data_IF_030271902074
#
_entry.id   IF_030271902074
#
_cell.length_a   1.000
_cell.length_b   1.000
_cell.length_c   1.000
_cell.angle_alpha   90.00
_cell.angle_beta   90.00
_cell.angle_gamma   90.00
#
_symmetry.space_group_name_H-M   'P 1'
#
loop_
_entity.id
_entity.type
_entity.pdbx_description
1 polymer ?
#
# COMPACT_ATOMS: atom_id res chain seq x y z
N UNK A 1 -8.56 -60.17 -12.29
CA UNK A 1 -7.67 -58.84 -11.69
C UNK A 1 -8.79 -57.49 -12.22
N UNK A 2 -9.23 -57.40 -13.35
CA UNK A 2 -9.63 -55.58 -13.63
C UNK A 2 -10.57 -55.63 -12.77
N UNK A 3 -11.74 -56.03 -12.36
CA UNK A 3 -12.66 -55.67 -11.59
C UNK A 3 -12.31 -55.31 -10.19
N UNK A 4 -10.87 -56.05 -9.60
CA UNK A 4 -10.82 -55.79 -8.47
C UNK A 4 -9.51 -54.17 -8.23
N UNK A 5 -8.96 -53.54 -9.63
CA UNK A 5 -8.00 -52.85 -9.88
C UNK A 5 -9.37 -51.54 -9.91
N UNK A 6 -10.25 -52.10 -10.85
CA UNK A 6 -11.54 -50.40 -10.89
C UNK A 6 -12.62 -50.77 -9.51
N UNK A 7 -12.51 -51.51 -8.59
CA UNK A 7 -13.33 -51.25 -7.52
C UNK A 7 -12.01 -50.29 -6.48
N UNK A 8 -10.93 -50.24 -6.35
CA UNK A 8 -9.58 -50.11 -6.07
C UNK A 8 -9.65 -48.60 -6.34
N UNK A 9 -9.45 -48.21 -7.65
CA UNK A 9 -9.50 -46.77 -8.43
C UNK A 9 -10.81 -46.21 -7.92
N UNK A 10 -11.92 -46.69 -7.86
CA UNK A 10 -13.40 -45.61 -7.26
C UNK A 10 -13.15 -45.55 -6.30
N UNK A 11 -12.57 -46.48 -5.49
CA UNK A 11 -12.69 -45.90 -3.88
C UNK A 11 -11.41 -44.95 -3.59
N UNK A 12 -10.05 -44.71 -4.25
CA UNK A 12 -9.32 -43.88 -4.35
C UNK A 12 -9.95 -42.35 -4.65
N UNK A 13 -10.75 -42.69 -5.80
CA UNK A 13 -11.59 -41.61 -6.35
C UNK A 13 -12.70 -40.52 -5.78
N UNK A 14 -13.09 -41.73 -5.10
CA UNK A 14 -14.46 -41.20 -3.70
C UNK A 14 -13.81 -40.40 -2.06
N UNK A 15 -12.24 -41.24 -2.35
CA UNK A 15 -11.47 -40.79 -1.21
C UNK A 15 -11.11 -38.94 -1.50
N UNK A 16 -10.34 -39.47 -2.39
CA UNK A 16 -10.02 -38.01 -2.55
C UNK A 16 -10.96 -36.83 -3.09
N UNK A 17 -12.24 -37.10 -3.68
CA UNK A 17 -13.22 -36.60 -3.52
C UNK A 17 -13.92 -36.03 -2.53
N UNK A 18 -13.74 -36.91 -1.55
CA UNK A 18 -14.48 -36.63 0.00
C UNK A 18 -13.57 -35.59 0.64
N UNK A 19 -12.00 -35.69 0.31
CA UNK A 19 -10.74 -34.67 0.51
C UNK A 19 -11.14 -33.46 0.38
N UNK A 20 -11.12 -33.45 -0.70
CA UNK A 20 -11.44 -32.02 -1.72
C UNK A 20 -12.80 -31.37 -1.05
N UNK A 21 -13.63 -32.30 -0.94
CA UNK A 21 -14.91 -31.45 -0.44
C UNK A 21 -14.50 -31.03 0.89
N UNK A 22 -14.02 -31.57 1.83
CA UNK A 22 -13.92 -31.68 2.88
C UNK A 22 -13.13 -30.54 3.40
N UNK A 23 -11.23 -30.28 2.23
CA UNK A 23 -10.93 -28.97 2.52
C UNK A 23 -11.90 -27.71 1.89
N UNK A 24 -12.49 -27.77 0.88
CA UNK A 24 -13.50 -26.78 0.19
C UNK A 24 -14.52 -26.62 1.65
N UNK A 25 -15.16 -27.36 2.22
CA UNK A 25 -15.81 -26.84 3.26
C UNK A 25 -15.01 -25.70 4.26
N UNK A 26 -14.44 -26.51 5.07
CA UNK A 26 -13.30 -26.09 5.54
C UNK A 26 -12.85 -24.40 5.27
N UNK A 27 -12.24 -24.50 3.76
CA UNK A 27 -11.97 -22.92 3.59
C UNK A 27 -13.39 -21.97 3.46
N UNK A 28 -14.59 -22.60 2.85
CA UNK A 28 -15.88 -21.57 2.75
C UNK A 28 -16.03 -21.46 4.13
N UNK A 29 -15.96 -22.07 5.74
CA UNK A 29 -16.03 -22.15 7.05
C UNK A 29 -15.89 -20.67 7.57
N UNK A 30 -14.24 -20.90 7.21
CA UNK A 30 -12.77 -20.02 7.43
C UNK A 30 -13.52 -18.68 6.63
N UNK A 31 -14.09 -18.57 5.42
CA UNK A 31 -14.32 -17.66 4.68
C UNK A 31 -15.30 -16.58 5.15
N UNK A 32 -16.45 -17.70 5.52
CA UNK A 32 -17.63 -16.92 6.20
C UNK A 32 -17.38 -16.51 7.99
N UNK A 33 -16.24 -17.07 8.58
CA UNK A 33 -15.75 -16.44 9.91
C UNK A 33 -14.90 -15.28 9.82
N UNK A 34 -14.58 -14.84 8.59
CA UNK A 34 -13.82 -13.71 8.23
C UNK A 34 -14.40 -12.35 8.35
N UNK A 35 -13.82 -11.57 9.30
CA UNK A 35 -14.17 -10.16 9.17
C UNK A 35 -15.11 -9.29 8.18
N UNK A 36 -15.44 -9.01 7.94
CA UNK A 36 -16.45 -8.24 6.92
C UNK A 36 -14.91 -6.88 5.91
N UNK A 37 -14.66 -7.04 5.15
CA UNK A 37 -13.72 -5.73 4.65
C UNK A 37 -14.47 -4.48 5.17
N UNK A 38 -13.56 -3.77 5.69
CA UNK A 38 -13.26 -2.06 6.13
C UNK A 38 -13.25 -1.59 4.77
N UNK A 39 -13.26 -0.06 5.08
CA UNK A 39 -13.55 1.08 4.10
C UNK A 39 -11.72 1.12 3.43
N UNK A 40 -10.98 0.91 4.56
CA UNK A 40 -9.48 0.86 3.83
C UNK A 40 -9.20 -0.27 3.03
N UNK A 41 -9.94 -1.50 2.76
CA UNK A 41 -9.92 -2.70 2.08
C UNK A 41 -10.71 -2.19 0.75
N UNK A 42 -11.54 -1.19 0.55
CA UNK A 42 -12.62 -1.09 -0.35
C UNK A 42 -12.47 0.10 -0.94
N UNK A 43 -12.26 0.99 -0.43
CA UNK A 43 -11.90 2.48 -0.84
C UNK A 43 -10.49 2.62 -1.94
N UNK A 44 -10.86 3.03 -3.05
CA UNK A 44 -9.58 3.08 -4.34
C UNK A 44 -9.07 4.41 -4.45
N UNK A 45 -8.50 5.04 -3.58
CA UNK A 45 -7.58 5.96 -4.13
C UNK A 45 -7.97 6.54 -5.51
N UNK A 46 -8.17 7.65 -6.03
CA UNK A 46 -7.86 8.09 -7.70
C UNK A 46 -6.73 8.18 -7.73
N UNK A 47 -5.53 7.25 -7.64
CA UNK A 47 -3.72 7.55 -7.76
C UNK A 47 -3.84 8.20 -9.13
N UNK A 48 -2.52 9.08 -9.89
CA UNK A 48 -2.11 9.41 -11.10
C UNK A 48 -1.78 8.74 -12.03
N UNK A 49 -1.96 7.81 -12.95
CA UNK A 49 -1.75 7.26 -13.95
C UNK A 49 -0.07 7.49 -14.66
N UNK A 50 0.26 7.09 -15.24
CA UNK A 50 1.71 7.02 -15.65
C UNK A 50 1.62 8.33 -16.65
N UNK A 51 0.06 8.39 -17.64
CA UNK A 51 0.43 9.49 -18.29
C UNK A 51 0.35 11.01 -17.84
N UNK A 52 -0.21 11.29 -16.70
CA UNK A 52 -0.32 12.15 -16.08
C UNK A 52 0.78 12.00 -15.27
N UNK A 53 1.36 11.08 -14.89
CA UNK A 53 2.44 11.35 -14.12
C UNK A 53 3.83 11.90 -15.10
N UNK A 54 3.82 11.52 -15.91
CA UNK A 54 4.82 11.93 -17.10
C UNK A 54 4.75 13.49 -17.56
N UNK A 55 3.67 14.17 -17.36
CA UNK A 55 3.29 15.35 -17.66
C UNK A 55 2.84 16.21 -16.50
N UNK A 56 3.13 16.09 -15.34
CA UNK A 56 3.58 16.70 -14.55
C UNK A 56 4.93 16.89 -13.68
N UNK A 57 4.68 17.88 -12.94
CA UNK A 57 5.92 18.37 -11.98
C UNK A 57 6.20 18.30 -11.52
N UNK A 58 7.09 18.61 -10.39
CA UNK A 58 6.80 17.83 -8.82
C UNK A 58 6.07 18.38 -7.87
N UNK A 59 6.22 19.97 -7.88
CA UNK A 59 4.82 20.64 -7.40
C UNK A 59 3.35 20.34 -7.70
N UNK A 60 3.40 20.19 -9.45
CA UNK A 60 1.76 19.20 -9.39
C UNK A 60 1.52 18.04 -8.54
N UNK A 61 2.43 17.04 -9.06
CA UNK A 61 2.55 15.74 -8.16
C UNK A 61 2.09 16.36 -6.24
N UNK A 62 2.90 17.12 -5.66
CA UNK A 62 2.41 17.04 -4.39
C UNK A 62 1.19 17.70 -4.12
N UNK A 63 0.32 18.61 -5.03
CA UNK A 63 -0.75 18.78 -4.50
C UNK A 63 -1.56 17.93 -4.78
N UNK A 64 -1.18 16.78 -6.00
CA UNK A 64 -2.44 16.07 -5.94
C UNK A 64 -2.15 15.01 -5.17
N UNK A 65 -1.06 14.52 -4.63
CA UNK A 65 -0.92 13.71 -3.75
C UNK A 65 -1.77 14.19 -2.26
N UNK A 66 -1.39 15.62 -2.01
CA UNK A 66 -2.26 15.97 -0.68
C UNK A 66 -3.78 15.83 -0.92
N UNK A 67 -4.19 16.15 -2.24
CA UNK A 67 -5.60 16.03 -2.44
C UNK A 67 -6.31 14.49 -2.10
N UNK A 68 -5.44 13.71 -2.67
CA UNK A 68 -5.88 12.21 -2.59
C UNK A 68 -5.50 12.10 -0.97
N UNK A 69 -4.55 12.57 -0.08
CA UNK A 69 -4.27 11.98 0.93
C UNK A 69 -5.84 12.14 2.09
N UNK A 70 -6.15 13.93 1.71
CA UNK A 70 -7.40 14.68 2.53
C UNK A 70 -8.84 13.82 1.86
N UNK A 71 -8.87 13.58 0.80
CA UNK A 71 -9.82 12.07 0.23
C UNK A 71 -9.58 11.37 0.97
N UNK A 72 -8.59 10.47 1.22
CA UNK A 72 -8.67 9.05 2.32
C UNK A 72 -8.96 9.37 3.72
N UNK A 73 -8.88 10.63 4.15
CA UNK A 73 -9.14 11.52 5.73
C UNK A 73 -10.77 11.51 5.41
N UNK A 74 -11.04 11.91 4.43
CA UNK A 74 -12.56 12.21 4.25
C UNK A 74 -13.28 11.00 4.21
N UNK A 75 -12.94 9.92 3.13
CA UNK A 75 -13.96 8.87 3.08
C UNK A 75 -13.51 7.69 3.43
N UNK A 76 -12.38 7.25 4.13
CA UNK A 76 -11.87 6.44 5.27
C UNK A 76 -12.10 6.93 6.50
N UNK A 77 -11.12 7.44 7.12
CA UNK A 77 -10.88 8.21 8.44
C UNK A 77 -11.61 8.54 9.62
N UNK A 78 -12.68 9.52 8.47
CA UNK A 78 -13.58 10.31 9.51
C UNK A 78 -14.80 9.50 9.36
N UNK A 79 -14.85 8.38 8.22
CA UNK A 79 -16.01 7.57 8.05
C UNK A 79 -15.82 5.66 9.19
N UNK A 80 -14.31 5.85 9.77
CA UNK A 80 -14.40 5.22 10.59
C UNK A 80 -15.36 4.22 11.88
N UNK A 81 -16.13 3.00 11.35
CA UNK A 81 -17.36 2.67 12.07
C UNK A 81 -16.94 2.32 13.90
N UNK A 82 -17.50 2.68 14.88
CA UNK A 82 -17.36 2.53 16.23
C UNK A 82 -16.76 1.38 16.92
N UNK A 83 -17.19 0.52 15.91
CA UNK A 83 -16.25 -1.05 15.99
C UNK A 83 -14.82 -1.25 15.93
N UNK A 84 -14.65 0.21 14.75
CA UNK A 84 -13.05 -0.04 14.29
C UNK A 84 -12.28 1.20 15.13
N UNK A 85 -12.86 2.08 15.94
CA UNK A 85 -12.12 3.00 16.52
C UNK A 85 -11.31 2.53 17.74
N UNK A 86 -9.83 1.81 17.27
CA UNK A 86 -9.37 0.96 18.39
C UNK A 86 -8.09 1.62 18.07
N UNK A 87 -7.21 1.86 19.03
CA UNK A 87 -6.04 2.34 19.76
C UNK A 87 -5.02 2.06 18.73
N UNK A 88 -4.89 1.00 18.16
CA UNK A 88 -4.23 0.16 17.17
C UNK A 88 -4.58 0.42 15.72
N UNK A 89 -5.65 0.94 15.46
CA UNK A 89 -6.07 1.22 13.93
C UNK A 89 -5.44 2.66 13.76
N UNK A 90 -4.74 3.19 12.46
CA UNK A 90 -4.44 3.79 11.96
C UNK A 90 -5.13 4.52 11.36
N UNK A 91 -6.67 3.79 11.09
CA UNK A 91 -7.43 4.88 10.54
C UNK A 91 -8.60 5.44 11.16
N UNK A 92 -8.28 5.10 12.65
CA UNK A 92 -8.97 5.65 13.05
C UNK A 92 -8.38 7.53 13.98
N UNK A 93 -9.02 8.17 13.69
CA UNK A 93 -8.45 9.47 13.69
C UNK A 93 -7.99 9.80 15.38
N UNK A 94 -8.41 9.22 16.27
CA UNK A 94 -7.70 9.53 17.33
C UNK A 94 -7.26 8.70 17.73
N UNK A 95 -6.43 7.03 17.19
CA UNK A 95 -5.45 6.62 17.13
C UNK A 95 -4.46 7.26 17.45
N UNK A 96 -3.14 6.66 18.35
CA UNK A 96 -1.74 7.40 18.77
C UNK A 96 -1.32 7.29 17.17
N UNK A 97 -1.44 6.20 16.88
CA UNK A 97 -0.48 5.39 15.63
C UNK A 97 -1.01 6.32 14.07
N UNK A 98 -2.30 7.09 14.40
CA UNK A 98 -2.39 7.43 13.14
C UNK A 98 -1.17 9.04 12.91
N UNK A 99 -1.42 8.85 11.25
CA UNK A 99 -0.32 9.69 10.76
C UNK A 99 -0.44 11.43 10.95
N UNK A 100 -1.59 11.66 11.34
CA UNK A 100 -2.27 12.89 11.58
C UNK A 100 -1.38 13.30 12.86
N UNK A 101 -1.35 12.80 13.83
CA UNK A 101 -1.14 12.89 15.04
C UNK A 101 1.09 13.29 15.47
N UNK A 102 1.77 12.78 13.56
CA UNK A 102 2.75 13.18 13.97
C UNK A 102 3.38 14.75 13.05
N UNK A 103 4.03 15.24 13.96
CA UNK A 103 4.64 16.73 13.42
C UNK A 103 4.87 16.76 11.68
N UNK A 104 5.37 15.04 11.21
CA UNK A 104 6.08 14.56 9.90
C UNK A 104 5.32 13.99 8.83
N UNK A 105 4.32 13.37 8.32
CA UNK A 105 3.59 12.53 8.27
C UNK A 105 4.71 11.53 6.98
N UNK A 106 5.87 11.09 7.11
CA UNK A 106 6.91 10.44 6.49
C UNK A 106 5.86 9.75 5.44
N UNK A 107 4.63 9.01 5.16
CA UNK A 107 3.91 8.39 4.40
C UNK A 107 4.38 8.90 2.84
N UNK A 108 4.30 10.27 2.90
CA UNK A 108 4.00 10.77 2.03
C UNK A 108 5.28 10.75 1.04
N UNK A 109 5.62 11.81 -0.23
CA UNK A 109 6.79 12.21 -1.06
C UNK A 109 7.54 13.43 -0.03
N UNK A 110 8.64 13.39 -0.02
CA UNK A 110 9.32 14.35 0.45
C UNK A 110 10.94 14.62 -0.43
N UNK A 111 10.87 15.92 0.26
CA UNK A 111 12.42 16.71 -0.36
C UNK A 111 12.79 17.50 0.92
N UNK A 112 14.48 16.50 0.97
CA UNK A 112 15.33 17.14 1.67
C UNK A 112 16.37 17.44 1.67
N UNK A 113 16.94 18.98 1.72
CA UNK A 113 17.90 19.40 1.39
C UNK A 113 19.19 19.77 1.96
N UNK A 114 20.42 19.66 2.00
CA UNK A 114 21.32 19.79 2.58
C UNK A 114 21.13 21.01 3.42
N UNK A 115 21.89 21.62 4.49
CA UNK A 115 22.90 22.82 5.28
C UNK A 115 23.77 23.23 4.37
N UNK A 116 24.42 22.98 3.49
CA UNK A 116 25.70 23.26 3.05
C UNK A 116 25.63 22.67 1.99
N UNK A 117 26.97 22.46 1.03
CA UNK A 117 27.24 22.86 -0.49
C UNK A 117 26.55 21.28 -0.78
N UNK A 118 25.72 21.11 -2.01
CA UNK A 118 25.31 20.26 -2.59
C UNK A 118 26.46 19.16 -3.21
N UNK A 119 26.33 17.95 -2.80
CA UNK A 119 27.11 16.80 -3.59
C UNK A 119 26.67 15.87 -4.73
N UNK A 120 25.46 15.96 -4.72
CA UNK A 120 24.75 15.20 -5.30
C UNK A 120 23.22 15.22 -4.94
N UNK A 121 22.47 14.38 -6.17
CA UNK A 121 20.92 14.27 -5.69
C UNK A 121 21.01 12.12 -5.31
N UNK A 122 20.52 11.92 -4.18
CA UNK A 122 19.91 10.60 -4.30
C UNK A 122 18.12 10.51 -4.02
N UNK A 123 17.87 9.73 -4.73
CA UNK A 123 16.81 9.59 -5.19
C UNK A 123 16.07 7.93 -4.32
N UNK A 124 15.31 7.74 -3.81
CA UNK A 124 14.21 6.93 -2.74
C UNK A 124 13.68 6.32 -2.81
N UNK A 125 13.30 5.38 -3.47
CA UNK A 125 12.02 4.19 -3.94
C UNK A 125 11.65 2.98 -2.96
N UNK A 126 10.95 3.21 -2.17
CA UNK A 126 10.23 2.56 -1.21
C UNK A 126 10.32 1.11 -1.83
N UNK A 127 9.72 0.07 -0.87
CA UNK A 127 9.11 -1.52 -0.97
C UNK A 127 7.85 -1.28 -1.44
N UNK A 128 7.36 -2.58 -2.01
CA UNK A 128 5.66 -2.64 -2.59
C UNK A 128 5.33 -2.81 -1.28
N UNK A 129 5.28 -3.31 -0.19
CA UNK A 129 4.29 -2.75 0.94
C UNK A 129 4.58 -1.74 1.83
N UNK A 130 4.96 -0.89 1.33
CA UNK A 130 5.81 0.09 2.58
C UNK A 130 5.86 1.88 1.76
N UNK A 131 6.37 2.69 2.52
CA UNK A 131 6.03 3.66 2.19
C UNK A 131 7.43 4.41 2.10
N UNK A 132 7.70 6.06 1.88
CA UNK A 132 8.86 7.16 2.29
C UNK A 132 8.97 6.67 3.32
N UNK A 133 7.72 6.07 4.72
CA UNK A 133 8.33 6.60 5.73
C UNK A 133 9.30 5.22 6.45
N UNK A 134 9.85 4.25 5.86
CA UNK A 134 11.05 3.14 6.08
C UNK A 134 12.19 3.81 5.90
N UNK A 135 12.15 4.78 4.61
CA UNK A 135 13.18 5.63 3.96
C UNK A 135 14.11 6.30 4.92
N UNK A 136 13.39 7.23 5.90
CA UNK A 136 13.36 8.39 6.14
C UNK A 136 14.70 8.52 7.60
N UNK A 137 15.10 7.71 8.00
CA UNK A 137 16.30 7.79 8.64
C UNK A 137 17.76 7.55 7.87
N UNK A 138 17.75 6.71 6.57
CA UNK A 138 18.93 6.98 5.70
C UNK A 138 18.40 7.87 4.99
N UNK A 139 17.43 8.56 4.63
CA UNK A 139 17.53 10.16 3.64
C UNK A 139 17.79 11.05 4.47
N UNK A 140 18.12 11.55 5.66
CA UNK A 140 18.38 12.36 6.40
C UNK A 140 19.42 12.41 6.38
N UNK A 141 20.34 11.19 6.82
CA UNK A 141 21.79 10.76 6.75
C UNK A 141 22.23 11.00 5.72
N UNK A 142 22.04 10.57 4.65
CA UNK A 142 22.02 11.49 2.72
C UNK A 142 22.06 12.64 2.57
N UNK A 143 21.00 13.43 3.20
CA UNK A 143 20.62 15.11 3.85
C UNK A 143 22.14 15.76 4.47
N UNK A 144 22.16 14.71 5.75
CA UNK A 144 23.53 15.43 6.51
C UNK A 144 24.91 15.31 5.87
N UNK A 145 25.15 14.86 5.09
CA UNK A 145 26.31 14.39 4.33
C UNK A 145 26.11 14.94 2.76
N UNK A 146 25.31 15.94 2.86
CA UNK A 146 25.42 16.71 1.06
C UNK A 146 24.63 16.53 0.14
N UNK A 147 23.83 15.82 0.42
CA UNK A 147 22.67 15.17 -1.04
C UNK A 147 21.66 15.65 -0.43
N UNK A 148 20.91 16.30 -1.67
CA UNK A 148 19.58 16.31 -2.16
C UNK A 148 18.88 15.28 -2.00
N UNK A 149 17.83 14.89 -1.05
CA UNK A 149 17.46 13.56 -1.07
C UNK A 149 15.74 13.71 -1.72
N UNK A 150 15.45 13.28 -2.46
CA UNK A 150 13.74 13.04 -3.17
C UNK A 150 13.26 11.93 -2.74
N UNK A 151 12.34 11.31 -1.86
CA UNK A 151 11.57 10.29 -1.34
C UNK A 151 10.49 10.51 -2.00
N UNK A 152 10.04 9.67 -3.27
CA UNK A 152 8.52 9.73 -3.71
C UNK A 152 7.53 8.71 -3.35
N UNK A 153 6.61 8.64 -2.95
CA UNK A 153 5.34 7.97 -2.84
C UNK A 153 4.78 7.31 -4.19
N UNK A 154 5.23 6.16 -4.01
CA UNK A 154 4.81 5.38 -5.40
C UNK A 154 3.39 5.39 -5.31
N UNK A 155 2.52 5.42 -6.51
CA UNK A 155 1.18 5.27 -6.24
C UNK A 155 0.87 3.83 -5.83
N UNK A 156 -0.66 3.92 -5.14
CA UNK A 156 -0.97 3.28 -4.46
C UNK A 156 -0.43 3.07 -3.04
N UNK A 157 0.89 3.86 -2.43
CA UNK A 157 1.03 3.45 -1.09
C UNK A 157 0.98 4.69 -0.11
N UNK A 158 1.35 4.30 1.02
CA UNK A 158 1.31 5.37 1.79
C UNK A 158 0.15 5.62 2.41
N UNK A 159 -0.95 5.36 1.73
CA UNK A 159 -2.56 5.84 1.90
C UNK A 159 -2.91 4.55 2.66
N UNK A 160 -3.86 3.69 1.93
CA UNK A 160 -4.94 2.87 2.24
C UNK A 160 -4.62 1.48 1.34
N UNK A 161 -4.64 0.05 2.05
CA UNK A 161 -4.13 -1.16 1.05
C UNK A 161 -4.74 -1.50 -0.07
N UNK A 162 -5.86 -0.78 -0.55
CA UNK A 162 -7.05 -1.01 -1.43
C UNK A 162 -6.25 0.01 -2.52
N UNK A 163 -5.46 1.13 -2.25
CA UNK A 163 -4.97 1.53 -3.61
C UNK A 163 -3.49 0.82 -4.56
N UNK A 164 -3.64 -0.54 -3.90
CA UNK A 164 -2.30 -1.26 -4.86
C UNK A 164 -3.36 -2.14 -5.47
N UNK A 165 -4.95 -1.81 -5.49
CA UNK A 165 -5.41 -3.13 -6.60
C UNK A 165 -6.01 -2.36 -7.89
N UNK A 166 -5.12 -0.99 -8.20
CA UNK A 166 -5.69 -0.23 -9.50
C UNK A 166 -4.18 0.45 -10.24
N UNK A 167 -3.25 0.20 -9.45
CA UNK A 167 -2.48 0.66 -9.69
C UNK A 167 -1.04 -0.43 -10.86
N UNK A 168 -0.59 0.06 -11.75
CA UNK A 168 0.10 -0.68 -12.28
C UNK A 168 2.06 -0.50 -12.29
N UNK A 169 2.50 -0.88 -12.51
CA UNK A 169 4.10 -1.21 -12.73
C UNK A 169 4.41 -0.04 -14.01
N UNK A 170 3.96 0.45 -14.72
CA UNK A 170 3.74 1.90 -15.55
C UNK A 170 3.90 3.01 -14.51
N UNK A 171 3.40 2.93 -13.79
CA UNK A 171 2.83 4.01 -12.80
C UNK A 171 4.07 4.09 -11.61
N UNK A 172 4.46 3.38 -11.41
CA UNK A 172 5.84 3.54 -10.20
C UNK A 172 7.09 3.98 -11.51
N UNK A 173 6.78 3.55 -12.77
CA UNK A 173 7.81 3.82 -13.81
C UNK A 173 8.01 5.22 -14.03
N UNK A 174 6.69 5.80 -14.02
CA UNK A 174 6.57 6.98 -14.62
C UNK A 174 6.60 8.06 -13.29
N UNK A 175 6.56 7.66 -11.83
CA UNK A 175 6.82 8.58 -10.30
C UNK A 175 8.10 8.03 -10.30
N UNK A 176 8.85 7.49 -10.68
CA UNK A 176 10.41 6.79 -10.94
C UNK A 176 10.78 8.10 -11.49
N UNK A 177 10.53 8.63 -12.60
CA UNK A 177 11.24 9.24 -14.10
C UNK A 177 11.00 10.60 -13.39
N UNK A 178 9.89 10.97 -12.55
CA UNK A 178 9.45 12.79 -12.11
C UNK A 178 10.15 12.51 -10.69
N UNK A 179 10.51 11.95 -9.76
CA UNK A 179 10.92 11.96 -9.31
C UNK A 179 13.26 12.26 -9.98
N UNK A 180 13.50 12.11 -10.88
CA UNK A 180 14.77 12.30 -11.79
C UNK A 180 14.34 13.33 -12.13
N UNK A 181 13.64 14.06 -12.62
CA UNK A 181 13.42 15.26 -13.30
C UNK A 181 13.92 16.62 -12.27
#
# INVERSE_FOLDING_TARGET
MLARTRRLLRRSLLTLLLILLAAWALIAYFAWQAAPLQLWHTFIPPELSADELDNSDWQAYLTREQQLIDLVEQEVVAKTPPEQQLAGNRYFQNAPINPAHFRDNWNRSYLLRPDGEVKGVAVFLHGLTDSPYSLRHIARRYAANGFVVVAIRLPGHGTVPAGLSHVEWEDWMAATRLAVR
#
